data_IF_140502846824
#
_entry.id   IF_140502846824
#
_cell.length_a   1.000
_cell.length_b   1.000
_cell.length_c   1.000
_cell.angle_alpha   90.00
_cell.angle_beta   90.00
_cell.angle_gamma   90.00
#
_symmetry.space_group_name_H-M   'P 1'
#
loop_
_entity.id
_entity.type
_entity.pdbx_description
1 polymer ?
#
# COMPACT_ATOMS: atom_id res chain seq x y z
N UNK A 1 29.22 8.82 -23.52
CA UNK A 1 28.02 7.94 -24.96
C UNK A 1 26.61 7.87 -24.38
N UNK A 2 26.65 7.10 -23.74
CA UNK A 2 25.39 6.10 -23.40
C UNK A 2 24.22 7.04 -22.51
N UNK A 3 25.01 7.69 -21.53
CA UNK A 3 24.23 8.65 -20.82
C UNK A 3 23.39 9.84 -21.65
N UNK A 4 24.03 10.29 -22.55
CA UNK A 4 23.55 11.14 -23.48
C UNK A 4 22.07 10.83 -24.39
N UNK A 5 22.64 9.54 -24.57
CA UNK A 5 21.27 8.79 -26.02
C UNK A 5 20.28 8.24 -24.98
N UNK A 6 20.42 8.20 -23.58
CA UNK A 6 19.14 8.01 -22.46
C UNK A 6 18.11 9.18 -22.62
N UNK A 7 18.89 10.28 -22.39
CA UNK A 7 18.01 11.68 -22.45
C UNK A 7 17.82 11.87 -23.37
N UNK A 8 18.09 11.61 -25.06
CA UNK A 8 17.26 12.21 -26.00
C UNK A 8 16.10 11.22 -25.85
N UNK A 9 16.27 9.56 -26.07
CA UNK A 9 14.98 8.33 -25.75
C UNK A 9 14.09 9.03 -24.87
N UNK A 10 14.28 9.70 -23.46
CA UNK A 10 13.25 10.05 -22.64
C UNK A 10 12.35 11.13 -23.21
N UNK A 11 13.52 12.22 -23.62
CA UNK A 11 12.63 13.58 -24.57
C UNK A 11 11.85 13.10 -25.58
N UNK A 12 11.95 12.19 -26.33
CA UNK A 12 11.54 11.24 -27.15
C UNK A 12 9.88 10.71 -26.79
N UNK A 13 10.33 9.95 -25.66
CA UNK A 13 9.05 8.91 -25.24
C UNK A 13 8.03 10.71 -25.04
N UNK A 14 8.79 11.25 -24.13
CA UNK A 14 7.94 12.22 -23.13
C UNK A 14 6.91 13.00 -24.43
N UNK A 15 7.76 13.67 -25.49
CA UNK A 15 6.89 14.12 -26.73
C UNK A 15 6.19 13.41 -27.20
N UNK A 16 6.01 12.16 -27.39
CA UNK A 16 5.26 10.94 -27.71
C UNK A 16 3.71 10.66 -27.20
N UNK A 17 4.41 10.51 -26.04
CA UNK A 17 3.11 10.35 -24.52
C UNK A 17 2.33 11.68 -24.65
N UNK A 18 3.19 13.31 -24.49
CA UNK A 18 1.86 14.30 -24.62
C UNK A 18 1.37 14.15 -26.18
N UNK A 19 1.82 14.30 -27.53
CA UNK A 19 0.95 14.02 -28.30
C UNK A 19 0.31 13.56 -28.51
N UNK A 20 0.55 11.76 -28.43
CA UNK A 20 -0.63 11.26 -28.45
C UNK A 20 -2.11 10.86 -27.37
N UNK A 21 -1.88 11.71 -26.31
CA UNK A 21 -2.73 11.96 -25.64
C UNK A 21 -3.39 10.56 -24.85
N UNK A 22 -2.07 9.54 -24.60
CA UNK A 22 -2.43 8.22 -24.44
C UNK A 22 -1.74 8.44 -22.70
N UNK A 23 -2.87 9.09 -22.06
CA UNK A 23 -3.25 8.99 -20.62
C UNK A 23 -3.44 7.83 -19.76
N UNK A 24 -2.45 6.74 -19.93
CA UNK A 24 -3.22 5.25 -18.99
C UNK A 24 -4.19 6.08 -17.90
N UNK A 25 -4.96 5.65 -17.87
CA UNK A 25 -6.23 5.58 -16.85
C UNK A 25 -6.34 4.03 -16.46
N UNK A 26 -6.67 3.99 -14.82
CA UNK A 26 -7.07 2.86 -14.80
C UNK A 26 -8.11 2.24 -15.38
N UNK A 27 -8.59 1.29 -15.81
CA UNK A 27 -10.15 0.50 -16.09
C UNK A 27 -10.55 0.44 -14.79
N UNK A 28 -11.63 0.78 -14.82
CA UNK A 28 -12.70 0.45 -13.63
C UNK A 28 -13.32 -0.54 -14.17
N UNK A 29 -13.63 -0.95 -15.46
CA UNK A 29 -14.89 -2.32 -15.34
C UNK A 29 -14.51 -3.18 -14.55
N UNK A 30 -13.66 -3.85 -14.45
CA UNK A 30 -12.93 -4.76 -13.88
C UNK A 30 -12.29 -4.88 -12.12
N UNK A 31 -13.09 -3.69 -11.49
CA UNK A 31 -12.49 -3.04 -10.09
C UNK A 31 -13.78 -2.87 -9.20
N UNK A 32 -14.00 -3.36 -7.85
CA UNK A 32 -15.07 -3.26 -7.29
C UNK A 32 -15.55 -1.73 -7.11
N UNK A 33 -15.87 -0.29 -6.89
CA UNK A 33 -15.85 0.64 -6.31
C UNK A 33 -17.08 0.71 -5.64
N UNK A 34 -18.04 0.14 -5.49
CA UNK A 34 -18.88 -0.17 -4.51
C UNK A 34 -18.57 -0.64 -2.46
N UNK A 35 -18.41 0.89 -1.54
CA UNK A 35 -17.98 0.02 -0.45
C UNK A 35 -18.80 -1.06 0.25
N UNK A 36 -20.06 -1.58 -0.43
CA UNK A 36 -20.66 -2.45 0.24
C UNK A 36 -20.11 -4.05 -0.18
N UNK A 37 -20.26 -3.69 -1.76
CA UNK A 37 -19.96 -5.02 -2.14
C UNK A 37 -17.86 -5.31 -1.60
N UNK A 38 -17.28 -4.29 -1.99
CA UNK A 38 -16.07 -4.51 -2.04
C UNK A 38 -16.03 -5.23 -0.37
N UNK A 39 -16.78 -4.60 1.04
CA UNK A 39 -16.60 -5.31 2.31
C UNK A 39 -17.07 -6.54 2.05
N UNK A 40 -18.16 -6.88 1.30
CA UNK A 40 -18.71 -8.06 1.21
C UNK A 40 -17.86 -8.82 0.82
N UNK A 41 -16.65 -8.96 -0.12
CA UNK A 41 -15.70 -9.88 -0.98
C UNK A 41 -14.93 -10.25 0.17
N UNK A 42 -14.41 -9.37 0.75
CA UNK A 42 -13.21 -9.46 2.00
C UNK A 42 -13.99 -10.09 3.42
N UNK A 43 -15.40 -9.90 3.59
CA UNK A 43 -16.30 -10.62 4.38
C UNK A 43 -16.38 -12.35 3.68
N UNK A 44 -16.50 -12.78 2.52
CA UNK A 44 -16.33 -13.90 2.45
C UNK A 44 -15.18 -14.66 2.56
N UNK A 45 -14.06 -13.89 2.63
CA UNK A 45 -12.94 -14.53 2.71
C UNK A 45 -12.42 -15.03 4.16
N UNK A 46 -13.46 -13.99 5.04
CA UNK A 46 -12.90 -13.84 6.37
C UNK A 46 -13.97 -14.65 7.17
N UNK A 47 -14.98 -15.08 6.38
CA UNK A 47 -15.92 -16.40 6.86
C UNK A 47 -15.48 -17.66 6.31
N UNK A 48 -14.57 -17.89 5.21
CA UNK A 48 -13.85 -19.11 5.31
C UNK A 48 -12.66 -19.57 6.38
N UNK A 49 -12.24 -18.89 6.90
CA UNK A 49 -11.21 -19.35 7.79
C UNK A 49 -10.32 -20.15 7.48
N UNK A 50 -10.11 -19.98 5.76
CA UNK A 50 -8.29 -20.27 4.97
C UNK A 50 -7.67 -18.64 5.29
N UNK A 51 -6.66 -19.00 5.59
CA UNK A 51 -5.39 -18.02 5.48
C UNK A 51 -6.02 -17.15 4.03
N UNK A 52 -5.18 -16.18 3.99
CA UNK A 52 -5.67 -15.08 2.52
C UNK A 52 -5.11 -13.82 2.56
N UNK A 53 -4.60 -13.32 1.81
CA UNK A 53 -3.66 -11.90 1.70
C UNK A 53 -4.80 -11.04 0.61
N UNK A 54 -4.68 -9.40 1.04
CA UNK A 54 -5.55 -9.08 0.55
C UNK A 54 -3.69 -7.38 0.34
N UNK A 55 -3.56 -7.70 -0.66
CA UNK A 55 -2.80 -6.48 -0.57
C UNK A 55 -2.54 -5.37 -2.18
N UNK A 56 -1.64 -3.88 -2.24
CA UNK A 56 -1.68 -3.40 -3.17
C UNK A 56 -0.36 -2.96 -3.27
N UNK A 57 0.10 -2.10 -4.54
CA UNK A 57 1.37 -1.98 -4.87
C UNK A 57 1.41 -0.64 -4.40
N UNK A 58 2.44 0.02 -4.01
CA UNK A 58 3.01 1.08 -4.03
C UNK A 58 3.32 1.90 -5.54
N UNK A 59 3.10 3.02 -5.38
CA UNK A 59 3.26 4.28 -6.63
C UNK A 59 4.47 3.95 -7.15
N UNK A 60 5.49 3.84 -5.99
CA UNK A 60 7.06 3.95 -6.56
C UNK A 60 7.71 2.81 -6.64
N UNK A 61 6.81 1.24 -5.87
CA UNK A 61 7.11 0.69 -6.01
C UNK A 61 6.94 -0.18 -7.05
N UNK A 62 5.45 0.10 -7.59
CA UNK A 62 5.15 -0.37 -9.40
C UNK A 62 5.78 -0.08 -10.26
N UNK A 63 6.21 1.27 -9.82
CA UNK A 63 7.40 1.66 -10.90
C UNK A 63 8.60 1.38 -10.77
N UNK A 64 9.15 0.92 -9.99
CA UNK A 64 10.12 0.38 -9.54
C UNK A 64 10.37 -0.97 -10.36
N UNK A 65 9.65 -1.53 -10.43
CA UNK A 65 8.75 -3.39 -10.74
C UNK A 65 8.09 -3.07 -12.77
N UNK A 66 8.22 -2.14 -12.79
CA UNK A 66 7.99 -2.07 -14.72
C UNK A 66 9.78 -1.32 -15.19
N UNK A 67 10.12 -1.03 -14.03
CA UNK A 67 11.71 -0.40 -14.95
C UNK A 67 12.59 -1.97 -14.90
N UNK A 68 11.98 -2.92 -13.54
CA UNK A 68 12.74 -4.18 -13.53
C UNK A 68 12.62 -4.76 -14.56
N UNK A 69 11.29 -4.72 -15.40
CA UNK A 69 10.86 -5.70 -16.90
C UNK A 69 11.84 -5.18 -17.46
N UNK A 70 11.63 -4.16 -17.97
CA UNK A 70 12.62 -3.81 -18.85
C UNK A 70 14.05 -3.93 -18.78
N UNK A 71 14.72 -3.75 -17.89
CA UNK A 71 16.10 -4.36 -17.88
C UNK A 71 15.95 -5.34 -17.74
N UNK A 72 15.53 -6.47 -17.21
CA UNK A 72 15.35 -7.82 -17.18
C UNK A 72 14.92 -8.42 -18.89
N UNK A 73 14.23 -7.36 -19.39
CA UNK A 73 13.72 -8.21 -20.88
C UNK A 73 15.37 -8.39 -21.89
N UNK A 74 15.28 -9.34 -22.39
CA UNK A 74 16.47 -9.72 -23.17
C UNK A 74 16.71 -9.15 -24.42
N UNK A 75 15.52 -8.89 -24.53
CA UNK A 75 15.94 -7.58 -26.10
C UNK A 75 14.69 -6.19 -25.90
N UNK A 76 15.11 -5.02 -26.63
CA UNK A 76 14.74 -4.08 -26.12
C UNK A 76 14.74 -3.46 -27.88
N UNK A 77 13.85 -2.43 -27.45
CA UNK A 77 13.01 -1.78 -29.07
C UNK A 77 13.06 -0.19 -28.33
N UNK A 78 13.56 0.77 -29.25
CA UNK A 78 14.07 1.93 -28.47
C UNK A 78 12.40 2.34 -29.26
N UNK A 79 12.13 1.95 -30.56
CA UNK A 79 10.64 2.17 -31.49
C UNK A 79 9.49 1.91 -30.05
N UNK A 80 9.16 1.14 -29.44
CA UNK A 80 8.29 0.44 -28.15
C UNK A 80 8.65 1.54 -27.59
N UNK A 81 9.77 1.44 -27.06
CA UNK A 81 9.99 2.68 -25.49
C UNK A 81 9.41 3.88 -26.09
N UNK A 82 9.90 4.61 -27.30
CA UNK A 82 9.09 5.68 -27.57
C UNK A 82 7.87 6.03 -27.48
N UNK A 83 6.82 4.94 -27.81
CA UNK A 83 5.66 4.59 -28.00
C UNK A 83 5.10 4.15 -26.59
N UNK A 84 5.77 4.20 -25.34
CA UNK A 84 4.93 3.26 -24.34
C UNK A 84 4.91 2.16 -24.49
N UNK A 85 5.07 1.39 -25.06
CA UNK A 85 4.84 -0.42 -25.33
C UNK A 85 5.86 -1.06 -24.74
N UNK A 86 7.24 -1.04 -24.25
CA UNK A 86 8.03 -0.88 -23.91
C UNK A 86 8.35 -0.14 -22.51
N UNK A 87 8.78 -0.92 -21.61
CA UNK A 87 9.75 -0.34 -20.25
C UNK A 87 10.88 0.41 -20.93
N UNK A 88 11.57 0.97 -20.27
CA UNK A 88 13.42 1.32 -20.25
C UNK A 88 13.58 0.07 -19.59
N UNK A 89 15.50 0.08 -20.13
CA UNK A 89 15.70 -0.87 -20.16
C UNK A 89 17.05 -0.73 -19.12
N UNK A 90 16.92 0.63 -18.43
CA UNK A 90 18.21 0.96 -17.76
C UNK A 90 17.48 1.67 -16.49
N UNK A 91 18.30 1.62 -15.27
CA UNK A 91 17.73 2.53 -13.72
C UNK A 91 17.22 3.44 -14.27
N UNK A 92 16.10 4.36 -14.28
CA UNK A 92 15.77 5.16 -13.59
C UNK A 92 16.20 5.90 -12.39
N UNK A 93 17.04 7.15 -12.63
CA UNK A 93 17.39 7.72 -11.51
C UNK A 93 16.25 8.33 -10.69
N UNK A 94 15.03 8.66 -11.23
CA UNK A 94 14.20 9.57 -10.64
C UNK A 94 13.33 8.48 -10.14
N UNK A 95 13.29 6.90 -10.58
CA UNK A 95 12.21 5.94 -9.93
C UNK A 95 13.56 5.40 -8.31
N UNK A 96 14.73 5.18 -8.86
CA UNK A 96 15.80 5.07 -7.89
C UNK A 96 16.04 6.33 -6.99
N UNK A 97 15.29 7.56 -6.76
CA UNK A 97 15.37 8.56 -6.16
C UNK A 97 13.94 8.22 -4.83
N UNK A 98 12.90 8.04 -5.91
CA UNK A 98 11.56 8.04 -5.12
C UNK A 98 11.81 6.44 -4.32
N UNK A 99 12.77 5.96 -4.59
CA UNK A 99 12.39 4.21 -4.07
C UNK A 99 13.41 4.69 -2.64
N UNK A 100 14.33 5.55 -2.20
CA UNK A 100 14.87 5.72 -1.15
C UNK A 100 14.13 6.95 -0.69
N UNK A 101 13.79 7.72 -1.07
CA UNK A 101 13.31 9.11 -0.67
C UNK A 101 11.76 9.20 0.56
N UNK A 102 10.94 8.47 -0.32
CA UNK A 102 9.04 8.33 -0.40
C UNK A 102 9.03 6.81 0.31
N UNK A 103 9.69 5.73 -0.42
CA UNK A 103 9.82 4.31 -0.24
C UNK A 103 10.22 4.06 0.87
N UNK A 104 11.45 4.78 1.16
CA UNK A 104 12.12 3.95 2.25
C UNK A 104 13.10 2.74 1.75
N UNK A 105 13.54 2.80 1.01
CA UNK A 105 14.02 1.89 0.27
C UNK A 105 15.73 1.78 0.37
N UNK A 106 16.46 0.93 1.32
CA UNK A 106 17.82 1.65 1.41
C UNK A 106 18.43 0.07 1.06
N UNK A 107 19.93 0.61 1.06
CA UNK A 107 20.59 1.19 0.19
C UNK A 107 19.80 0.99 -1.56
N UNK A 108 19.45 1.96 -1.85
CA UNK A 108 19.12 1.91 -3.40
C UNK A 108 19.98 1.67 -4.95
N UNK A 109 20.87 0.35 -4.82
CA UNK A 109 21.56 0.17 -5.53
C UNK A 109 20.78 -0.59 -6.73
N UNK A 110 21.44 -1.03 -7.66
CA UNK A 110 21.06 -1.89 -8.82
C UNK A 110 20.81 -3.15 -8.33
N UNK A 111 21.38 -3.76 -7.70
CA UNK A 111 21.39 -5.58 -7.21
C UNK A 111 20.46 -5.17 -6.48
N UNK A 112 20.10 -4.42 -5.20
CA UNK A 112 18.70 -4.13 -4.24
C UNK A 112 17.88 -4.36 -5.13
N UNK A 113 17.65 -3.06 -5.86
CA UNK A 113 16.69 -2.51 -6.89
C UNK A 113 15.36 -4.23 -7.59
N UNK A 114 17.12 -5.20 -8.04
CA UNK A 114 16.58 -6.49 -8.53
C UNK A 114 16.15 -7.15 -7.24
N UNK A 115 16.63 -7.48 -6.56
CA UNK A 115 16.26 -7.77 -5.14
C UNK A 115 15.01 -8.19 -4.70
N UNK A 116 14.81 -6.64 -4.89
CA UNK A 116 13.44 -6.19 -4.24
C UNK A 116 12.49 -6.85 -5.70
N UNK A 117 12.58 -6.29 -6.22
CA UNK A 117 11.39 -6.58 -7.64
C UNK A 117 11.39 -8.08 -7.46
N UNK A 118 12.50 -8.95 -7.47
CA UNK A 118 12.06 -10.56 -7.61
C UNK A 118 11.24 -10.73 -6.85
N UNK A 119 11.60 -10.52 -5.29
CA UNK A 119 11.19 -10.96 -4.18
C UNK A 119 9.32 -10.07 -4.13
N UNK A 120 9.03 -9.21 -4.64
CA UNK A 120 7.41 -8.70 -4.84
C UNK A 120 6.92 -9.26 -6.13
N UNK A 121 7.67 -10.00 -6.92
CA UNK A 121 6.97 -10.91 -8.04
C UNK A 121 6.78 -11.90 -7.57
N UNK A 122 7.65 -12.50 -6.80
CA UNK A 122 7.31 -13.37 -6.16
C UNK A 122 5.88 -13.49 -5.18
N UNK A 123 5.89 -12.34 -4.22
CA UNK A 123 4.77 -12.65 -3.61
C UNK A 123 3.37 -12.00 -4.42
N UNK A 124 3.73 -12.21 -5.30
CA UNK A 124 2.24 -11.76 -6.61
C UNK A 124 1.13 -12.83 -6.40
N UNK A 125 2.01 -14.05 -6.30
CA UNK A 125 1.39 -15.19 -6.46
C UNK A 125 0.54 -15.29 -5.30
N UNK A 126 0.82 -14.42 -4.23
CA UNK A 126 -0.31 -14.90 -3.00
C UNK A 126 -1.01 -14.53 -2.74
N UNK A 127 -1.54 -13.19 -3.23
CA UNK A 127 -2.69 -12.42 -3.38
C UNK A 127 -3.77 -12.83 -3.71
N UNK A 128 -4.93 -12.98 -2.85
CA UNK A 128 -6.13 -13.35 -3.28
C UNK A 128 -7.45 -12.40 -3.42
N UNK A 129 -7.09 -11.17 -2.82
CA UNK A 129 -7.57 -9.77 -3.37
C UNK A 129 -6.50 -8.56 -3.42
N UNK A 130 -6.96 -8.17 -4.49
CA UNK A 130 -6.37 -6.70 -5.06
C UNK A 130 -6.84 -5.47 -4.97
N UNK A 131 -6.08 -4.64 -3.91
CA UNK A 131 -6.38 -3.58 -3.99
C UNK A 131 -5.82 -2.51 -5.06
N UNK A 132 -6.50 -2.01 -5.91
CA UNK A 132 -6.58 -1.36 -7.21
C UNK A 132 -6.42 0.27 -7.16
N UNK A 133 -5.44 0.35 -7.40
CA UNK A 133 -5.19 2.07 -7.27
C UNK A 133 -4.30 2.47 -8.71
N UNK A 134 -3.77 1.25 -9.67
CA UNK A 134 -2.47 1.87 -10.33
C UNK A 134 -2.48 1.47 -11.07
N UNK A 135 -2.48 2.41 -12.67
CA UNK A 135 -2.64 1.40 -14.04
C UNK A 135 -1.60 0.47 -14.24
N UNK A 136 -0.39 0.68 -14.19
CA UNK A 136 0.76 -0.36 -14.26
C UNK A 136 0.58 -1.62 -13.91
N UNK A 137 -0.58 -1.72 -12.61
CA UNK A 137 -1.09 -3.01 -12.48
C UNK A 137 -1.25 -3.95 -13.40
N UNK A 138 -1.98 -3.94 -14.40
CA UNK A 138 -1.84 -4.90 -15.70
C UNK A 138 -1.05 -5.35 -15.84
N UNK A 139 0.30 -4.57 -15.98
CA UNK A 139 1.81 -5.34 -16.14
C UNK A 139 1.66 -6.53 -15.53
N UNK A 140 1.05 -6.63 -14.56
CA UNK A 140 1.46 -7.44 -13.61
C UNK A 140 0.56 -8.83 -13.20
N UNK A 141 -0.56 -8.53 -14.50
CA UNK A 141 -1.36 -9.88 -13.98
C UNK A 141 -0.88 -11.25 -14.13
N UNK A 142 -0.22 -11.47 -15.06
CA UNK A 142 0.32 -12.64 -15.26
C UNK A 142 1.06 -13.46 -14.36
N UNK A 143 1.67 -12.75 -12.76
CA UNK A 143 2.27 -13.00 -12.01
C UNK A 143 1.32 -13.26 -11.21
N UNK A 144 -0.29 -13.23 -10.71
CA UNK A 144 -0.90 -13.23 -9.75
C UNK A 144 -1.62 -14.58 -10.34
N UNK A 145 -2.36 -14.82 -9.37
CA UNK A 145 -3.54 -15.96 -9.72
C UNK A 145 -4.03 -15.28 -10.45
N UNK A 146 -4.72 -16.42 -11.06
CA UNK A 146 -6.22 -16.31 -11.99
C UNK A 146 -7.65 -15.71 -11.70
N UNK A 147 -8.10 -14.54 -11.62
CA UNK A 147 -9.51 -14.27 -11.42
C UNK A 147 -9.47 -14.02 -10.26
N UNK A 148 -8.53 -13.40 -9.42
CA UNK A 148 -8.48 -12.33 -8.43
C UNK A 148 -9.79 -11.48 -8.06
N UNK A 149 -10.07 -10.95 -7.21
CA UNK A 149 -11.17 -10.17 -7.30
C UNK A 149 -10.32 -8.83 -7.29
N UNK A 150 -10.92 -8.01 -7.59
CA UNK A 150 -9.95 -6.11 -7.58
C UNK A 150 -11.03 -5.44 -6.56
N UNK A 151 -10.71 -4.61 -5.59
CA UNK A 151 -11.68 -3.65 -4.94
C UNK A 151 -10.84 -2.27 -5.17
N UNK A 152 -11.28 -1.26 -5.34
CA UNK A 152 -10.82 -0.06 -5.49
C UNK A 152 -10.25 1.00 -3.93
N UNK A 153 -8.83 0.91 -3.77
CA UNK A 153 -8.03 1.10 -2.64
C UNK A 153 -8.93 2.44 -1.90
N UNK A 154 -10.14 3.23 -2.27
CA UNK A 154 -11.14 3.77 -1.01
C UNK A 154 -12.23 3.10 -0.54
N UNK A 155 -12.54 2.15 -1.38
CA UNK A 155 -13.52 1.13 -0.83
C UNK A 155 -13.26 -0.09 0.47
N UNK A 156 -11.32 0.31 0.64
CA UNK A 156 -10.86 -0.58 1.82
C UNK A 156 -11.42 0.09 3.16
N UNK A 157 -12.12 1.35 3.33
CA UNK A 157 -12.11 2.05 4.03
C UNK A 157 -13.35 1.72 5.04
N UNK A 158 -13.46 0.79 5.81
CA UNK A 158 -14.95 -0.18 6.19
C UNK A 158 -16.10 0.77 6.89
N UNK A 159 -15.69 2.44 7.46
CA UNK A 159 -16.30 3.04 7.74
C UNK A 159 -17.30 4.00 7.16
N UNK A 160 -17.10 3.61 5.74
CA UNK A 160 -18.27 4.38 4.34
C UNK A 160 -19.47 3.05 3.91
N UNK A 161 -19.39 2.24 4.64
CA UNK A 161 -20.56 1.57 4.46
C UNK A 161 -21.12 0.83 5.64
N UNK A 162 -22.68 -0.14 5.55
CA UNK A 162 -23.28 0.16 6.61
C UNK A 162 -22.75 -1.08 7.39
N UNK A 163 -22.15 -1.96 6.65
CA UNK A 163 -21.88 -3.63 7.26
C UNK A 163 -20.23 -3.53 6.73
N UNK A 164 -19.81 -2.94 7.80
CA UNK A 164 -18.05 -3.28 7.39
C UNK A 164 -17.61 -4.58 7.33
N UNK A 165 -16.68 -5.13 6.54
CA UNK A 165 -15.99 -6.32 6.67
C UNK A 165 -14.88 -6.41 7.93
N UNK A 166 -14.82 -5.20 9.01
CA UNK A 166 -14.19 -5.62 10.24
C UNK A 166 -15.10 -5.62 11.16
N UNK A 167 -16.19 -5.68 11.16
CA UNK A 167 -17.27 -6.47 11.93
C UNK A 167 -16.77 -7.80 11.73
N UNK A 168 -16.64 -8.71 11.26
CA UNK A 168 -15.96 -9.63 11.49
C UNK A 168 -14.54 -10.35 11.94
N UNK A 169 -14.01 -8.91 12.72
CA UNK A 169 -12.67 -9.05 13.13
C UNK A 169 -13.26 -9.17 14.85
N UNK A 170 -14.81 -9.18 14.91
CA UNK A 170 -14.82 -9.29 16.51
C UNK A 170 -14.74 -10.49 17.05
N UNK A 171 -13.93 -10.33 18.60
CA UNK A 171 -13.71 -11.30 19.47
C UNK A 171 -11.82 -12.05 18.87
N UNK A 172 -11.45 -12.10 17.29
CA UNK A 172 -10.13 -12.24 17.02
C UNK A 172 -8.97 -12.11 17.60
N UNK A 173 -7.92 -12.46 17.74
CA UNK A 173 -6.44 -11.63 17.99
C UNK A 173 -5.76 -11.03 16.82
N UNK A 174 -6.27 -9.65 16.71
CA UNK A 174 -5.78 -8.78 15.54
C UNK A 174 -4.64 -8.36 15.96
N UNK A 175 -3.18 -8.30 15.01
CA UNK A 175 -2.00 -7.91 14.83
C UNK A 175 -2.69 -6.25 13.85
N UNK A 176 -1.73 -5.75 14.54
CA UNK A 176 -1.77 -4.18 13.85
C UNK A 176 -0.24 -3.91 13.73
N UNK A 177 0.41 -4.15 12.23
CA UNK A 177 1.64 -2.95 11.62
C UNK A 177 1.86 -2.28 11.40
N UNK A 178 1.79 -0.63 12.00
CA UNK A 178 1.86 0.10 11.81
C UNK A 178 2.91 1.43 12.19
N UNK A 179 3.23 2.47 11.90
CA UNK A 179 4.43 3.53 12.62
C UNK A 179 3.72 4.03 13.49
N UNK A 180 2.45 4.23 13.65
CA UNK A 180 1.74 4.63 15.23
C UNK A 180 0.85 3.67 15.65
N UNK A 181 1.90 2.43 16.33
CA UNK A 181 1.61 1.57 16.81
C UNK A 181 0.79 1.76 18.30
N UNK A 182 1.54 2.94 19.04
CA UNK A 182 1.22 3.73 20.53
C UNK A 182 0.32 4.08 20.45
N UNK A 183 -0.12 4.89 19.34
CA UNK A 183 -1.85 5.79 19.11
C UNK A 183 -2.69 5.00 18.94
N UNK A 184 -2.36 4.01 17.97
CA UNK A 184 -3.17 3.10 18.03
C UNK A 184 -3.84 2.29 18.91
N UNK A 185 -2.80 1.87 19.74
CA UNK A 185 -3.02 1.03 21.43
C UNK A 185 -4.03 2.40 22.07
N UNK A 186 -3.47 3.58 22.39
CA UNK A 186 -4.48 4.11 23.09
C UNK A 186 -5.72 4.75 22.69
N UNK A 187 -5.79 4.81 21.26
CA UNK A 187 -7.28 5.19 20.76
C UNK A 187 -8.18 3.68 21.03
N UNK A 188 -7.83 2.69 20.54
CA UNK A 188 -8.52 1.48 20.93
C UNK A 188 -8.82 1.25 22.47
N UNK A 189 -7.92 1.23 23.26
CA UNK A 189 -8.41 1.65 24.70
C UNK A 189 -9.50 2.58 25.18
N UNK A 190 -8.93 3.45 24.78
CA UNK A 190 -9.83 4.80 25.33
C UNK A 190 -10.95 5.58 24.66
N UNK A 191 -11.06 5.42 22.80
CA UNK A 191 -11.81 6.31 22.34
C UNK A 191 -13.11 5.29 21.68
N UNK A 192 -12.56 4.01 20.97
CA UNK A 192 -12.79 2.90 20.15
C UNK A 192 -14.57 3.05 20.02
N UNK A 193 -15.32 2.89 20.55
CA UNK A 193 -17.28 2.72 20.74
C UNK A 193 -17.48 4.41 20.92
N UNK A 194 -16.42 5.64 20.50
CA UNK A 194 -16.86 6.80 20.34
C UNK A 194 -16.34 7.61 19.40
N UNK A 195 -15.20 6.68 17.94
CA UNK A 195 -14.54 7.09 16.59
C UNK A 195 -15.60 7.12 16.01
N UNK A 196 -17.10 6.75 15.69
CA UNK A 196 -17.82 6.33 14.44
C UNK A 196 -19.35 5.83 15.21
N UNK A 197 -20.53 6.52 14.30
CA UNK A 197 -21.79 6.20 14.55
C UNK A 197 -21.88 4.88 14.22
N UNK A 198 -21.21 3.82 13.11
CA UNK A 198 -21.74 2.89 12.99
C UNK A 198 -20.51 2.13 14.19
N UNK A 199 -21.21 1.23 15.20
CA UNK A 199 -20.47 0.06 16.00
C UNK A 199 -19.83 -0.88 15.41
N UNK A 200 -20.24 -1.18 14.27
CA UNK A 200 -19.47 -2.43 13.44
C UNK A 200 -18.48 -1.57 12.91
N UNK A 201 -17.51 -0.21 12.79
CA UNK A 201 -16.44 -0.20 11.85
C UNK A 201 -15.44 -0.88 12.85
N UNK A 202 -15.30 -0.58 14.57
CA UNK A 202 -14.31 -1.58 15.07
C UNK A 202 -14.88 -2.05 16.24
N UNK A 203 -15.02 -3.44 16.44
CA UNK A 203 -15.88 -3.95 16.93
C UNK A 203 -14.88 -4.35 18.16
N UNK A 204 -14.91 -5.24 19.47
CA UNK A 204 -13.98 -5.63 20.23
C UNK A 204 -13.45 -7.04 19.58
N UNK A 205 -12.25 -6.47 19.83
CA UNK A 205 -11.13 -7.68 19.32
C UNK A 205 -10.07 -7.74 20.70
N UNK A 206 -9.04 -8.82 20.18
CA UNK A 206 -7.66 -8.75 21.47
C UNK A 206 -6.78 -7.58 19.99
N UNK A 207 -6.64 -6.78 20.58
CA UNK A 207 -5.55 -5.91 19.91
C UNK A 207 -4.15 -6.40 20.80
N UNK A 208 -3.06 -6.24 19.37
CA UNK A 208 -2.03 -6.61 19.41
C UNK A 208 -1.42 -5.57 18.64
N UNK A 209 -0.24 -4.65 19.30
CA UNK A 209 0.54 -3.50 18.04
C UNK A 209 2.14 -3.53 17.91
N UNK A 210 2.26 -3.98 16.80
CA UNK A 210 3.59 -3.82 16.15
C UNK A 210 4.23 -2.53 15.34
N UNK A 211 5.10 -1.80 16.13
CA UNK A 211 5.76 -0.59 15.43
C UNK A 211 6.25 -0.82 13.89
N UNK A 212 5.90 -0.99 12.96
CA UNK A 212 6.72 -0.74 11.93
C UNK A 212 8.13 0.00 11.78
N UNK A 213 8.83 -0.44 11.06
CA UNK A 213 10.35 0.18 10.90
C UNK A 213 9.94 1.44 9.62
N UNK A 214 10.13 2.60 10.29
CA UNK A 214 10.51 3.69 9.48
C UNK A 214 11.40 3.97 8.89
N UNK A 215 11.89 3.99 7.45
CA UNK A 215 12.93 3.91 6.83
C UNK A 215 12.58 4.83 5.26
N UNK A 216 11.98 6.03 5.48
CA UNK A 216 11.99 7.28 4.93
C UNK A 216 12.97 8.02 4.86
N UNK A 217 13.11 8.18 3.72
CA UNK A 217 14.80 9.18 3.00
C UNK A 217 16.10 8.55 3.35
N UNK A 218 15.81 6.76 3.20
CA UNK A 218 16.82 6.08 3.88
C UNK A 218 17.43 6.31 5.05
N UNK A 219 16.50 7.02 6.14
CA UNK A 219 17.01 6.66 7.42
C UNK A 219 17.07 5.85 8.55
N UNK A 220 17.71 4.86 8.80
CA UNK A 220 17.25 3.33 8.92
C UNK A 220 18.38 3.14 9.86
N UNK A 221 17.77 2.59 11.45
CA UNK A 221 19.09 1.75 12.20
C UNK A 221 19.45 0.61 11.58
N UNK A 222 18.88 0.41 10.72
CA UNK A 222 19.09 -1.31 9.60
C UNK A 222 19.99 -1.31 8.75
N UNK A 223 21.11 -2.13 8.58
CA UNK A 223 22.41 -1.85 7.00
C UNK A 223 21.32 -2.07 5.73
N UNK A 224 20.23 -2.93 6.01
CA UNK A 224 19.27 -2.78 4.37
C UNK A 224 18.08 -2.70 5.00
N UNK A 225 17.30 -2.50 4.04
CA UNK A 225 15.69 -2.71 4.06
C UNK A 225 15.20 -4.00 3.80
N UNK A 226 16.21 -5.41 3.30
CA UNK A 226 16.25 -6.44 3.78
C UNK A 226 16.37 -6.83 5.17
N UNK A 227 17.19 -6.42 6.30
CA UNK A 227 17.44 -6.80 7.09
C UNK A 227 16.20 -6.22 7.81
N UNK A 228 15.78 -5.18 7.81
CA UNK A 228 14.27 -4.41 8.29
C UNK A 228 13.55 -5.43 8.28
N UNK A 229 13.28 -5.89 6.81
CA UNK A 229 11.74 -6.68 6.92
C UNK A 229 12.08 -8.12 7.83
N UNK A 230 13.59 -8.51 7.09
CA UNK A 230 13.80 -9.91 8.27
C UNK A 230 13.72 -9.33 9.40
N UNK A 231 14.08 -8.82 10.52
CA UNK A 231 13.58 -8.14 12.10
C UNK A 231 11.89 -8.65 11.93
N UNK A 232 11.34 -7.55 11.43
CA UNK A 232 9.88 -8.10 11.16
C UNK A 232 9.14 -9.15 11.30
N UNK A 233 9.82 -9.54 9.92
CA UNK A 233 9.18 -11.24 9.95
C UNK A 233 9.42 -12.17 11.30
N UNK A 234 10.50 -12.10 11.73
CA UNK A 234 11.14 -12.65 12.55
C UNK A 234 10.60 -12.62 14.21
N UNK A 235 10.44 -11.70 14.31
CA UNK A 235 9.07 -10.75 15.58
C UNK A 235 7.77 -11.15 15.23
N UNK A 236 7.40 -10.35 14.45
CA UNK A 236 5.61 -10.84 13.92
C UNK A 236 5.71 -12.72 13.87
N UNK A 237 6.96 -13.58 13.21
CA UNK A 237 7.00 -14.72 13.58
C UNK A 237 6.05 -15.48 15.14
N UNK A 238 6.69 -14.87 15.91
CA UNK A 238 7.00 -15.09 17.26
C UNK A 238 5.59 -14.60 18.54
N UNK A 239 4.75 -13.99 17.69
CA UNK A 239 3.07 -13.39 17.91
C UNK A 239 2.27 -14.27 17.76
N UNK A 240 1.09 -14.48 18.65
CA UNK A 240 -0.15 -15.17 18.34
C UNK A 240 -1.31 -14.57 18.02
N UNK A 241 -1.18 -14.43 16.98
CA UNK A 241 -2.72 -13.46 16.17
C UNK A 241 -2.95 -14.54 15.24
N UNK A 242 -4.46 -14.13 15.03
CA UNK A 242 -5.31 -14.88 13.79
C UNK A 242 -4.88 -14.16 12.66
N UNK A 243 -5.31 -12.47 12.49
CA UNK A 243 -5.17 -11.58 11.52
C UNK A 243 -4.10 -10.67 11.98
N UNK A 244 -3.55 -10.00 11.09
CA UNK A 244 -2.76 -9.28 10.45
C UNK A 244 -3.15 -7.93 9.80
N UNK A 245 -2.87 -6.54 10.28
CA UNK A 245 -3.55 -5.28 9.63
C UNK A 245 -2.39 -4.90 9.15
N UNK A 246 -2.05 -4.31 8.09
CA UNK A 246 -0.78 -4.01 7.60
C UNK A 246 -0.83 -2.25 7.47
N UNK A 247 0.05 -1.36 7.56
CA UNK A 247 -0.09 -0.25 7.03
C UNK A 247 1.65 0.42 7.55
N UNK A 248 2.46 0.16 6.67
CA UNK A 248 3.68 0.05 6.88
C UNK A 248 4.50 0.53 5.48
N UNK A 249 4.24 0.87 4.57
CA UNK A 249 5.01 1.63 3.64
C UNK A 249 5.18 0.44 2.60
N UNK A 250 6.59 0.20 1.90
CA UNK A 250 7.44 -0.68 0.85
C UNK A 250 6.96 -2.27 1.88
N UNK A 251 7.23 -2.23 3.28
CA UNK A 251 7.31 -3.71 3.90
C UNK A 251 5.93 -3.59 3.78
N UNK A 252 4.48 -3.61 3.30
CA UNK A 252 3.47 -4.13 3.42
C UNK A 252 3.06 -5.37 2.69
N UNK A 253 3.45 -5.31 1.45
CA UNK A 253 2.76 -6.16 0.54
C UNK A 253 4.23 -7.29 1.04
N UNK A 254 5.62 -7.39 1.24
CA UNK A 254 6.34 -8.55 1.35
C UNK A 254 5.85 -9.16 3.09
N UNK A 255 5.57 -8.79 3.85
CA UNK A 255 4.90 -8.95 5.24
C UNK A 255 3.66 -9.88 5.04
N UNK A 256 2.63 -8.79 4.42
CA UNK A 256 1.80 -9.79 3.97
C UNK A 256 1.52 -10.98 3.06
N UNK A 257 2.66 -11.09 2.28
CA UNK A 257 3.04 -12.44 1.82
C UNK A 257 3.74 -14.01 3.14
N UNK A 258 4.54 -13.07 3.54
CA UNK A 258 4.97 -13.62 4.62
C UNK A 258 4.18 -14.29 5.58
N UNK A 259 3.48 -13.47 6.16
CA UNK A 259 2.19 -13.90 6.79
C UNK A 259 1.25 -14.59 6.51
N UNK A 260 1.30 -14.66 5.35
CA UNK A 260 0.29 -16.18 4.18
C UNK A 260 0.92 -16.92 4.31
N UNK A 261 2.56 -17.24 4.18
CA UNK A 261 2.59 -18.09 4.11
C UNK A 261 3.19 -18.93 5.64
N UNK A 262 2.50 -18.27 6.87
CA UNK A 262 2.72 -18.86 7.84
C UNK A 262 1.56 -19.27 8.06
N UNK A 263 0.33 -19.13 7.37
CA UNK A 263 -0.99 -19.87 7.32
C UNK A 263 -1.61 -18.98 8.29
N UNK A 264 -1.68 -17.24 8.36
CA UNK A 264 -2.52 -16.56 9.01
C UNK A 264 -2.63 -15.23 8.15
N UNK A 265 -4.05 -14.54 8.35
CA UNK A 265 -4.48 -14.00 6.86
C UNK A 265 -4.07 -12.78 7.45
N UNK A 266 -3.41 -11.61 6.17
CA UNK A 266 -2.79 -10.67 5.90
C UNK A 266 -3.76 -9.60 4.83
N UNK A 267 -3.97 -8.76 5.71
CA UNK A 267 -4.88 -7.14 4.70
C UNK A 267 -4.00 -6.01 4.84
N UNK A 268 -3.11 -5.33 3.65
CA UNK A 268 -2.74 -4.55 3.87
C UNK A 268 -3.20 -3.57 2.97
N UNK A 269 -3.68 -2.78 3.65
CA UNK A 269 -4.59 -1.43 3.59
C UNK A 269 -3.67 -0.47 3.48
N UNK A 270 -2.65 -0.07 3.55
CA UNK A 270 -1.68 0.85 3.88
C UNK A 270 -1.97 1.69 4.65
N UNK A 271 -1.77 2.73 3.75
CA UNK A 271 -1.99 4.48 4.96
C UNK A 271 -3.05 4.81 5.97
N UNK A 272 -4.26 3.94 4.88
CA UNK A 272 -5.76 4.52 5.40
C UNK A 272 -5.89 3.87 6.55
N UNK A 273 -5.12 2.70 6.78
CA UNK A 273 -4.92 1.65 8.45
C UNK A 273 -5.42 3.06 9.84
N UNK A 274 -4.95 3.79 9.33
CA UNK A 274 -4.64 4.71 10.78
C UNK A 274 -5.94 5.58 10.49
N UNK A 275 -7.09 5.53 10.24
CA UNK A 275 -8.63 6.34 10.14
C UNK A 275 -9.15 5.25 11.00
N UNK A 276 -9.02 3.74 10.67
CA UNK A 276 -9.71 3.03 11.08
C UNK A 276 -9.46 2.92 13.03
N UNK A 277 -8.48 3.82 13.68
CA UNK A 277 -8.15 4.46 15.01
C UNK A 277 -8.62 5.25 15.03
N UNK A 278 -9.23 6.14 14.15
CA UNK A 278 -9.08 7.58 14.53
C UNK A 278 -8.36 8.59 14.68
N UNK A 279 -6.77 8.15 14.15
CA UNK A 279 -5.88 9.23 13.58
C UNK A 279 -5.77 9.31 12.40
N UNK A 280 -6.33 11.15 12.10
CA UNK A 280 -6.60 11.64 10.58
C UNK A 280 -5.06 12.35 10.59
N UNK A 281 -4.89 12.26 9.40
CA UNK A 281 -3.85 13.27 8.65
C UNK A 281 -4.06 14.04 7.21
N UNK A 282 -3.27 14.76 7.12
CA UNK A 282 -3.65 16.20 5.95
C UNK A 282 -4.09 15.50 4.81
N UNK A 283 -3.79 14.27 4.08
CA UNK A 283 -4.56 13.84 2.96
C UNK A 283 -5.73 13.67 3.34
N UNK A 284 -6.09 13.38 4.45
CA UNK A 284 -8.11 12.87 4.61
C UNK A 284 -8.79 14.29 5.05
N UNK A 285 -7.96 15.25 5.24
CA UNK A 285 -8.75 16.22 5.58
C UNK A 285 -8.74 17.20 4.27
N UNK A 286 -8.23 17.08 3.44
CA UNK A 286 -8.10 17.68 1.89
C UNK A 286 -10.18 17.31 1.58
N UNK A 287 -10.49 17.84 1.50
CA UNK A 287 -12.29 18.35 0.89
C UNK A 287 -11.96 17.44 -0.76
N UNK A 288 -11.58 17.69 -0.95
CA UNK A 288 -11.42 17.06 -2.77
C UNK A 288 -10.77 16.03 -2.77
N UNK A 289 -10.22 15.37 -1.47
CA UNK A 289 -9.41 13.77 -1.51
C UNK A 289 -10.89 12.69 -2.20
N UNK A 290 -10.36 11.72 -2.73
CA UNK A 290 -11.19 10.96 -2.79
C UNK A 290 -12.39 10.83 -3.68
N UNK A 291 -12.81 12.48 -4.36
CA UNK A 291 -14.06 12.72 -4.70
C UNK A 291 -14.62 12.41 -5.98
N UNK A 292 -13.69 11.60 -6.90
CA UNK A 292 -14.14 10.70 -8.16
C UNK A 292 -14.91 9.68 -7.76
N UNK A 293 -14.41 9.32 -6.72
CA UNK A 293 -15.24 7.96 -6.46
C UNK A 293 -16.76 8.32 -5.20
N UNK A 294 -16.00 9.30 -4.90
CA UNK A 294 -17.37 9.62 -2.82
C UNK A 294 -18.71 10.19 -3.77
N UNK A 295 -18.43 11.10 -4.65
CA UNK A 295 -19.12 11.79 -5.89
C UNK A 295 -19.62 12.96 -4.40
N UNK A 296 -19.39 13.34 -3.12
CA UNK A 296 -19.20 14.67 -2.52
C UNK A 296 -17.60 15.04 -1.76
N UNK A 297 -17.36 16.22 -1.52
CA UNK A 297 -17.03 16.71 -1.09
C UNK A 297 -16.30 16.59 0.41
N UNK A 298 -15.64 16.06 1.32
CA UNK A 298 -15.30 16.13 2.53
C UNK A 298 -15.74 15.18 2.93
N UNK A 299 -15.81 14.00 2.37
CA UNK A 299 -16.69 12.71 2.62
C UNK A 299 -15.18 12.01 3.64
N UNK A 300 -14.43 12.19 4.10
CA UNK A 300 -13.90 11.65 5.38
C UNK A 300 -13.74 12.73 6.32
N UNK A 301 -14.09 13.60 6.24
CA UNK A 301 -13.84 15.28 6.94
C UNK A 301 -15.34 15.19 7.62
N UNK A 302 -16.14 14.07 7.55
CA UNK A 302 -17.55 13.91 7.92
C UNK A 302 -17.86 12.91 8.81
N UNK A 303 -16.72 11.87 8.94
CA UNK A 303 -16.77 11.26 10.26
C UNK A 303 -15.99 11.13 11.52
N UNK A 304 -15.10 12.69 11.47
CA UNK A 304 -14.29 13.09 11.90
C UNK A 304 -14.91 14.01 13.64
N UNK A 305 -14.61 13.67 14.60
CA UNK A 305 -15.06 14.18 15.85
C UNK A 305 -14.16 14.46 17.14
N UNK A 306 -14.72 15.15 18.19
CA UNK A 306 -13.68 15.12 19.11
C UNK A 306 -12.63 14.15 19.74
N UNK A 307 -12.87 12.79 19.36
CA UNK A 307 -12.34 11.82 19.67
C UNK A 307 -10.72 11.57 18.87
N UNK A 308 -11.42 11.52 17.82
CA UNK A 308 -10.06 11.84 16.65
C UNK A 308 -8.90 12.72 16.97
N UNK A 309 -7.35 12.01 16.78
CA UNK A 309 -6.39 12.59 17.23
C UNK A 309 -5.60 12.81 15.80
N UNK A 310 -4.30 13.55 15.50
CA UNK A 310 -3.65 13.76 14.77
C UNK A 310 -2.59 12.86 15.71
N UNK A 311 -1.22 12.35 14.79
CA UNK A 311 -0.02 11.33 14.98
C UNK A 311 1.00 12.64 16.16
N UNK A 312 0.84 11.55 16.94
CA UNK A 312 2.16 12.11 18.40
C UNK A 312 3.15 12.77 17.72
N UNK A 313 3.84 13.69 17.92
CA UNK A 313 4.69 14.59 17.78
C UNK A 313 5.85 13.26 17.76
N UNK A 314 6.34 12.67 18.44
CA UNK A 314 7.24 11.88 18.92
C UNK A 314 7.40 10.49 17.55
N UNK A 315 6.25 10.69 16.86
CA UNK A 315 5.76 9.50 15.94
C UNK A 315 5.65 10.27 14.67
N UNK A 316 6.35 11.43 14.52
CA UNK A 316 7.03 12.05 13.17
C UNK A 316 7.90 11.87 13.07
N UNK A 317 8.55 11.20 11.66
CA UNK A 317 9.76 11.07 11.15
C UNK A 317 10.01 12.05 10.82
N UNK A 318 11.76 12.49 10.97
CA UNK A 318 12.31 13.56 9.94
C UNK A 318 12.12 13.39 8.62
N UNK A 319 11.63 14.38 8.03
CA UNK A 319 11.44 14.72 6.52
C UNK A 319 9.81 14.65 6.27
N UNK A 320 9.22 14.01 7.09
CA UNK A 320 7.82 13.29 7.08
C UNK A 320 6.89 14.62 6.04
N UNK A 321 7.15 16.08 5.88
CA UNK A 321 6.80 16.61 5.58
C UNK A 321 6.78 16.66 4.07
N UNK A 322 8.10 15.88 3.67
CA UNK A 322 8.90 15.85 2.29
C UNK A 322 7.98 14.50 1.67
N UNK A 323 8.06 13.49 2.24
CA UNK A 323 6.33 12.56 1.55
C UNK A 323 5.25 13.22 1.69
N UNK A 324 4.77 13.00 0.27
CA UNK A 324 3.65 13.04 -0.48
C UNK A 324 2.55 14.23 1.34
N UNK A 325 3.73 15.62 1.14
CA UNK A 325 2.94 16.82 1.49
C UNK A 325 2.55 16.63 3.41
N UNK A 326 3.02 15.51 3.62
CA UNK A 326 2.84 15.11 5.28
C UNK A 326 1.64 14.34 4.99
N UNK A 327 1.27 13.71 3.48
CA UNK A 327 -0.17 13.02 3.96
C UNK A 327 -0.45 12.08 4.74
N UNK A 328 -0.07 11.53 6.21
CA UNK A 328 -0.19 11.03 7.11
C UNK A 328 -0.37 11.57 8.56
N UNK A 329 0.20 12.43 8.59
CA UNK A 329 0.42 13.35 9.63
C UNK A 329 -0.51 15.12 9.61
#
# INVERSE_FOLDING_TARGET
MIKLSYLTLRILHKLYVKVSNSKKCMNLDDVCIDYQEASNIIKKYLISEQPFMVSRFGAVEISALTNYLGIKSAKHSVLKYIMDKEPQWWWNDGVRYCMKNNAGFFPNTDENLCKFSELILNDLQDIDILISWQPDEYRFISYMKKNIPRIHYVTIDSFMCEEPWTYYLKGKKVLVVHPFAQEIEDQYRNNRTKLFKNPKVLPEFKLITYPSVQSIGGNSLYKSWFDALKKMENDISTIDFDICLLGCGAYGMPLAAYIKRMGKTAIHIGGSLQLLFGIRGARWEDPLYGIGIHHEQGAYCKHFNEHWIRPYKQSMVKNSKQVDNGCYW
#
